data_IF_421153606718
#
_entry.id   IF_421153606718
#
_cell.length_a   1.000
_cell.length_b   1.000
_cell.length_c   1.000
_cell.angle_alpha   90.00
_cell.angle_beta   90.00
_cell.angle_gamma   90.00
#
_symmetry.space_group_name_H-M   'P 1'
#
loop_
_entity.id
_entity.type
_entity.pdbx_description
1 polymer ?
#
# COMPACT_ATOMS: atom_id res chain seq x y z
N UNK A 1 2.18 7.57 -4.66
CA UNK A 1 3.20 7.91 -4.12
C UNK A 1 3.85 7.27 -3.30
N UNK A 2 5.39 6.47 -4.61
CA UNK A 2 6.23 5.59 -4.01
C UNK A 2 7.43 6.73 -2.88
N UNK A 3 7.25 6.18 -1.36
CA UNK A 3 8.04 6.90 -0.12
C UNK A 3 9.61 6.01 0.08
N UNK A 4 9.08 4.83 -0.39
CA UNK A 4 10.34 4.03 0.03
C UNK A 4 11.37 3.98 -1.11
N UNK A 5 12.19 4.78 -0.64
CA UNK A 5 13.75 5.24 -1.19
C UNK A 5 14.64 4.06 -1.67
N UNK A 6 15.37 4.13 -2.75
CA UNK A 6 16.79 3.26 -2.58
C UNK A 6 15.99 1.93 -3.47
N UNK A 7 14.97 1.12 -2.97
CA UNK A 7 14.32 -0.19 -4.28
C UNK A 7 13.26 0.53 -5.12
N UNK A 8 13.46 1.42 -5.96
CA UNK A 8 11.74 1.69 -7.03
C UNK A 8 11.51 0.23 -7.15
N UNK A 9 10.06 0.08 -7.08
CA UNK A 9 9.33 -0.78 -7.77
C UNK A 9 8.12 -0.71 -8.30
N UNK A 10 7.30 0.26 -7.71
CA UNK A 10 6.25 1.06 -8.16
C UNK A 10 6.56 1.60 -9.56
N UNK A 11 7.29 2.12 -10.05
CA UNK A 11 7.40 2.45 -11.70
C UNK A 11 7.78 1.48 -12.51
N UNK A 12 8.07 0.67 -12.48
CA UNK A 12 8.00 -0.86 -13.03
C UNK A 12 6.62 -1.42 -13.14
N UNK A 13 6.24 -1.56 -11.66
CA UNK A 13 4.68 -1.95 -11.98
C UNK A 13 3.25 -1.71 -12.39
N UNK A 14 3.88 -0.23 -12.58
CA UNK A 14 3.06 0.72 -13.44
C UNK A 14 3.24 1.39 -14.69
N UNK A 15 4.23 0.73 -15.10
CA UNK A 15 4.85 0.74 -16.57
C UNK A 15 5.17 2.25 -16.85
N UNK A 16 5.87 3.33 -15.57
CA UNK A 16 6.43 4.73 -16.16
C UNK A 16 8.21 4.26 -15.78
N UNK A 17 8.59 2.88 -16.00
CA UNK A 17 10.15 3.13 -15.75
C UNK A 17 10.85 4.11 -16.92
N UNK A 18 12.11 4.58 -16.50
CA UNK A 18 12.35 5.62 -17.35
C UNK A 18 11.65 6.85 -17.96
N UNK A 19 10.56 6.76 -17.67
CA UNK A 19 9.63 7.76 -17.85
C UNK A 19 9.42 9.38 -16.71
N UNK A 20 9.61 8.69 -15.74
CA UNK A 20 10.27 9.67 -14.14
C UNK A 20 11.42 10.88 -14.76
N UNK A 21 10.92 12.03 -14.41
CA UNK A 21 12.23 13.23 -14.48
C UNK A 21 12.45 13.91 -12.93
N UNK A 22 11.48 13.74 -12.56
CA UNK A 22 11.72 14.73 -11.18
C UNK A 22 10.77 13.22 -10.30
N UNK A 23 11.42 13.13 -8.94
CA UNK A 23 10.76 12.63 -8.12
C UNK A 23 10.57 12.97 -6.67
N UNK A 24 9.52 12.53 -6.06
CA UNK A 24 8.76 13.02 -4.47
C UNK A 24 9.43 14.07 -3.55
N UNK A 25 10.87 13.72 -3.36
CA UNK A 25 12.01 14.58 -2.92
C UNK A 25 11.96 15.63 -3.79
N UNK A 26 12.42 16.06 -4.50
CA UNK A 26 12.22 17.03 -5.65
C UNK A 26 10.74 18.09 -5.64
N UNK A 27 9.79 17.57 -5.70
CA UNK A 27 8.68 17.98 -5.14
C UNK A 27 8.58 18.98 -3.52
N UNK A 28 9.14 17.86 -2.88
CA UNK A 28 8.46 18.19 -1.20
C UNK A 28 10.12 19.12 -0.77
N UNK A 29 11.04 19.09 -1.11
CA UNK A 29 12.39 20.07 -1.87
C UNK A 29 12.18 21.58 -2.39
N UNK A 30 11.18 21.68 -2.86
CA UNK A 30 10.25 22.82 -3.66
C UNK A 30 11.30 22.97 -5.23
N UNK A 31 12.23 21.82 -5.68
CA UNK A 31 12.71 21.63 -6.90
C UNK A 31 11.93 21.80 -7.83
N UNK A 32 10.98 21.10 -8.07
CA UNK A 32 10.28 21.37 -9.12
C UNK A 32 8.79 21.39 -8.16
N UNK A 33 7.33 21.66 -9.55
CA UNK A 33 5.72 21.59 -9.58
C UNK A 33 5.44 20.09 -9.14
N UNK A 34 4.65 19.83 -8.46
CA UNK A 34 4.11 18.70 -8.23
C UNK A 34 3.14 18.00 -9.43
N UNK A 35 3.08 18.69 -10.11
CA UNK A 35 2.67 18.42 -11.24
C UNK A 35 3.53 17.38 -12.03
N UNK A 36 4.69 18.05 -12.33
CA UNK A 36 5.98 17.93 -13.26
C UNK A 36 6.44 16.27 -12.50
N UNK A 37 6.44 16.13 -11.04
CA UNK A 37 6.37 14.85 -11.10
C UNK A 37 5.17 13.96 -11.24
N UNK A 38 4.09 14.07 -11.49
CA UNK A 38 2.96 13.06 -11.58
C UNK A 38 3.36 12.48 -12.75
N UNK A 39 3.39 11.25 -13.16
CA UNK A 39 3.62 10.43 -14.40
C UNK A 39 2.55 9.53 -14.65
N UNK A 40 1.70 9.21 -15.85
CA UNK A 40 0.45 8.71 -15.90
C UNK A 40 0.91 7.32 -16.12
N UNK A 41 0.45 6.28 -15.52
CA UNK A 41 0.46 4.91 -16.02
C UNK A 41 0.30 4.79 -17.57
N UNK A 42 0.63 4.03 -18.35
CA UNK A 42 0.32 3.69 -19.92
C UNK A 42 -0.34 2.35 -19.57
N UNK A 43 -0.27 1.40 -18.64
CA UNK A 43 -0.70 0.51 -18.19
C UNK A 43 -2.52 0.59 -17.43
N UNK A 44 -1.90 1.60 -16.81
CA UNK A 44 -3.30 1.29 -15.73
C UNK A 44 -4.37 2.61 -15.99
N UNK A 45 -5.61 3.13 -16.86
CA UNK A 45 -6.18 3.79 -17.00
C UNK A 45 -6.62 4.43 -15.89
N UNK A 46 -6.33 5.90 -15.14
CA UNK A 46 -6.65 6.52 -14.36
C UNK A 46 -5.08 6.47 -13.05
N UNK A 47 -4.66 5.91 -13.38
CA UNK A 47 -3.29 5.57 -12.14
C UNK A 47 -2.20 7.01 -12.78
N UNK A 48 -1.61 7.05 -11.45
CA UNK A 48 -0.74 8.02 -11.84
C UNK A 48 0.38 7.64 -10.57
N UNK A 49 1.59 8.01 -11.24
CA UNK A 49 2.48 7.62 -9.92
C UNK A 49 3.45 8.78 -10.15
N UNK A 50 3.96 8.87 -8.22
CA UNK A 50 5.29 10.19 -8.27
C UNK A 50 6.00 8.98 -7.93
N UNK A 51 7.12 8.69 -8.56
CA UNK A 51 7.77 7.66 -8.06
C UNK A 51 9.19 8.41 -6.30
N UNK A 52 9.87 7.53 -5.87
CA UNK A 52 10.78 7.68 -4.95
C UNK A 52 11.91 8.08 -5.34
N UNK A 53 13.01 8.64 -4.96
CA UNK A 53 14.56 9.19 -5.13
C UNK A 53 15.18 7.47 -5.35
N UNK A 54 16.13 7.39 -5.97
CA UNK A 54 16.99 6.39 -5.67
C UNK A 54 18.10 6.13 -4.60
N UNK A 55 18.41 7.61 -4.34
CA UNK A 55 19.03 7.82 -2.85
C UNK A 55 18.66 8.89 -2.23
N UNK A 56 18.44 8.11 -0.89
CA UNK A 56 18.50 9.40 0.07
C UNK A 56 17.03 9.90 0.49
N UNK A 57 16.46 10.85 0.85
CA UNK A 57 15.61 11.90 1.12
C UNK A 57 14.71 11.36 2.24
N UNK A 58 14.57 12.59 2.77
CA UNK A 58 13.89 12.68 3.97
C UNK A 58 12.47 13.07 3.65
N UNK A 59 11.63 12.37 3.61
CA UNK A 59 10.15 12.68 4.01
C UNK A 59 9.54 12.93 5.05
N UNK A 60 9.40 14.27 4.78
CA UNK A 60 8.64 15.07 6.44
C UNK A 60 7.40 15.35 6.00
N UNK A 61 6.68 15.10 7.35
CA UNK A 61 5.15 15.01 7.27
C UNK A 61 4.70 16.70 6.19
N UNK A 62 5.01 17.49 7.16
CA UNK A 62 4.47 19.17 6.82
C UNK A 62 5.04 19.38 5.39
N UNK A 63 5.68 19.06 4.41
CA UNK A 63 5.50 19.18 3.09
C UNK A 63 4.35 18.06 2.69
N UNK A 64 4.69 16.95 2.78
CA UNK A 64 4.24 15.86 2.16
C UNK A 64 2.23 16.28 2.60
N UNK A 65 2.23 16.88 3.54
CA UNK A 65 0.87 17.33 4.18
C UNK A 65 0.68 18.21 2.51
N UNK A 66 1.29 19.24 2.71
CA UNK A 66 1.04 20.44 1.49
C UNK A 66 0.84 19.96 0.17
N UNK A 67 1.58 18.73 -0.31
CA UNK A 67 1.08 18.43 -1.40
C UNK A 67 -0.04 17.70 -1.51
N UNK A 68 -0.30 16.46 -0.36
CA UNK A 68 -1.65 15.77 -0.43
C UNK A 68 -2.59 16.73 -0.55
N UNK A 69 -2.98 18.13 0.13
CA UNK A 69 -3.87 19.29 0.04
C UNK A 69 -4.12 19.71 -1.50
N UNK A 70 -2.75 20.29 -2.09
CA UNK A 70 -2.73 20.54 -3.07
C UNK A 70 -3.67 19.44 -4.42
N UNK A 71 -2.94 18.15 -4.04
CA UNK A 71 -3.74 17.48 -4.81
C UNK A 71 -4.97 16.78 -4.79
N UNK A 72 -5.05 16.47 -3.51
CA UNK A 72 -7.20 15.95 -3.35
C UNK A 72 -8.12 16.44 -4.94
N UNK A 73 -8.11 17.93 -4.93
CA UNK A 73 -8.99 18.47 -6.09
C UNK A 73 -8.67 17.38 -7.50
N UNK A 74 -7.85 16.98 -7.57
CA UNK A 74 -7.39 16.25 -9.18
C UNK A 74 -7.54 14.20 -9.00
N UNK A 75 -7.56 14.36 -7.60
CA UNK A 75 -7.86 12.36 -7.53
C UNK A 75 -8.29 11.89 -6.04
N UNK A 76 -9.48 11.06 -6.98
CA UNK A 76 -10.66 10.43 -5.90
C UNK A 76 -9.68 9.81 -4.16
N UNK A 77 -7.97 8.99 -4.97
CA UNK A 77 -7.60 8.29 -3.91
C UNK A 77 -5.97 9.25 -4.55
N UNK A 78 -5.56 9.29 -2.87
CA UNK A 78 -3.84 9.48 -3.39
C UNK A 78 -3.45 8.12 -2.25
N UNK A 79 -2.30 6.94 -2.48
CA UNK A 79 -1.67 5.92 -2.24
C UNK A 79 -0.72 6.39 -1.92
N UNK A 80 -0.02 6.15 -0.77
CA UNK A 80 1.14 6.05 0.02
C UNK A 80 2.29 5.06 0.34
N UNK A 81 2.83 4.93 -0.21
CA UNK A 81 3.06 3.30 -0.13
C UNK A 81 5.14 3.49 0.03
N UNK A 82 5.19 3.18 1.56
CA UNK A 82 5.98 3.28 2.68
C UNK A 82 7.04 1.65 2.41
N UNK A 83 7.93 1.85 2.89
CA UNK A 83 8.69 1.01 3.37
C UNK A 83 8.48 0.18 4.37
N UNK A 84 9.21 -1.18 4.57
CA UNK A 84 8.87 -2.05 5.98
C UNK A 84 9.33 -1.26 7.13
N UNK A 85 8.23 -1.31 8.30
CA UNK A 85 9.36 -0.78 9.47
C UNK A 85 8.66 0.72 9.90
N UNK A 86 8.74 1.15 11.03
CA UNK A 86 8.29 2.76 11.50
C UNK A 86 9.27 3.93 11.19
N UNK A 87 10.13 3.62 10.65
CA UNK A 87 10.91 5.04 10.05
C UNK A 87 10.35 6.05 9.75
N UNK A 88 11.29 7.07 8.72
CA UNK A 88 10.52 8.49 8.76
C UNK A 88 9.54 8.63 7.63
N UNK A 89 9.54 7.97 6.52
CA UNK A 89 8.37 7.75 5.88
C UNK A 89 7.45 7.25 6.10
N UNK A 90 7.36 6.09 7.06
CA UNK A 90 6.15 5.68 8.20
C UNK A 90 5.09 6.97 8.62
N UNK A 91 6.34 7.34 9.49
CA UNK A 91 5.91 8.53 10.37
C UNK A 91 5.34 9.52 9.71
N UNK A 92 5.78 9.95 9.01
CA UNK A 92 5.31 11.19 7.47
C UNK A 92 4.25 10.56 7.38
N UNK A 93 4.01 9.67 6.64
CA UNK A 93 2.62 9.55 5.92
C UNK A 93 1.41 8.53 6.80
N UNK A 94 1.87 8.38 7.66
CA UNK A 94 0.80 8.04 9.45
C UNK A 94 0.42 9.28 9.88
N UNK A 95 1.48 9.82 9.72
CA UNK A 95 0.47 11.74 10.17
C UNK A 95 -0.35 12.34 9.05
N UNK A 96 -0.17 12.02 8.03
CA UNK A 96 -0.96 12.87 7.35
C UNK A 96 -1.84 12.23 6.41
N UNK A 97 -1.95 10.64 6.06
CA UNK A 97 -3.08 9.99 5.70
C UNK A 97 -4.05 9.63 6.33
N UNK A 98 -5.27 9.48 5.92
CA UNK A 98 -7.07 9.31 6.29
C UNK A 98 -6.89 8.15 7.28
N UNK A 99 -6.47 6.86 5.88
CA UNK A 99 -6.57 5.72 6.62
C UNK A 99 -5.05 5.35 6.62
N UNK A 100 -5.27 3.85 7.19
CA UNK A 100 -3.90 3.24 7.04
C UNK A 100 -3.93 1.82 6.51
N UNK A 101 -3.84 1.08 5.63
CA UNK A 101 -3.42 -0.55 5.33
C UNK A 101 -2.54 -1.45 6.08
N UNK A 102 -2.61 -2.46 6.79
CA UNK A 102 -1.56 -3.10 7.67
C UNK A 102 -2.23 -4.32 6.66
N UNK A 103 -0.57 -4.64 5.05
CA UNK A 103 -0.70 -5.70 4.29
C UNK A 103 0.36 -6.64 5.25
N UNK A 104 -0.08 -7.00 5.43
CA UNK A 104 0.62 -8.43 6.11
C UNK A 104 0.73 -10.18 5.55
N UNK A 105 1.35 -11.20 5.21
CA UNK A 105 1.45 -12.68 5.36
C UNK A 105 1.20 -13.07 6.55
N UNK A 106 0.50 -14.42 6.12
CA UNK A 106 -0.81 -14.91 7.74
C UNK A 106 1.18 -15.95 8.18
N UNK A 107 1.86 -15.36 9.04
CA UNK A 107 3.06 -15.46 9.98
C UNK A 107 2.97 -15.17 11.20
N UNK A 108 3.70 -15.70 12.33
CA UNK A 108 3.77 -15.46 13.38
C UNK A 108 4.52 -13.72 13.18
N UNK A 109 5.65 -13.66 12.52
CA UNK A 109 6.26 -12.86 13.06
C UNK A 109 5.92 -11.52 11.97
N UNK A 110 5.61 -11.67 10.87
CA UNK A 110 4.44 -10.79 10.33
C UNK A 110 3.36 -9.93 10.97
N UNK A 111 2.24 -10.78 12.01
CA UNK A 111 1.20 -10.94 12.97
C UNK A 111 2.27 -10.24 14.01
N UNK A 112 2.39 -10.39 14.63
CA UNK A 112 3.43 -9.79 15.52
C UNK A 112 3.65 -8.01 15.42
N UNK A 113 4.61 -8.22 14.49
CA UNK A 113 5.23 -6.96 13.43
C UNK A 113 4.03 -5.70 13.45
N UNK A 114 3.01 -6.82 12.63
CA UNK A 114 1.31 -5.78 12.77
C UNK A 114 0.86 -5.08 13.47
N UNK A 115 0.77 -6.15 14.80
CA UNK A 115 0.38 -5.53 15.85
C UNK A 115 0.90 -4.49 16.55
N UNK A 116 2.64 -4.55 16.26
CA UNK A 116 3.32 -3.24 16.92
C UNK A 116 2.75 -1.94 15.87
N UNK A 117 2.75 -1.98 14.57
CA UNK A 117 2.28 -0.77 13.59
C UNK A 117 0.79 -0.52 14.12
N UNK A 118 0.05 -1.96 14.09
CA UNK A 118 -1.92 -1.04 14.58
C UNK A 118 -1.49 -0.62 15.65
N UNK A 119 -0.81 -1.09 17.38
CA UNK A 119 -0.78 -0.33 18.03
C UNK A 119 -0.16 1.37 18.12
N UNK A 120 0.71 1.50 16.89
CA UNK A 120 1.45 2.56 17.24
C UNK A 120 0.98 3.39 16.47
N UNK A 121 -0.19 3.38 15.38
CA UNK A 121 -0.81 4.12 14.72
C UNK A 121 -2.51 4.73 15.63
N UNK A 122 -2.47 3.53 16.89
CA UNK A 122 -4.22 3.38 17.48
C UNK A 122 -3.61 4.73 18.47
N UNK A 123 -2.66 3.92 19.02
CA UNK A 123 -2.01 5.35 20.12
C UNK A 123 -1.81 6.65 19.81
N UNK A 124 -1.13 7.26 18.37
CA UNK A 124 -1.33 8.16 17.61
C UNK A 124 -2.57 9.03 17.63
N UNK A 125 -3.79 8.32 18.20
CA UNK A 125 -4.86 9.26 17.84
C UNK A 125 -6.14 8.69 16.59
N UNK A 126 -5.47 7.66 16.27
CA UNK A 126 -6.31 7.11 14.55
C UNK A 126 -7.43 6.29 15.37
N UNK A 127 -8.72 6.56 14.51
CA UNK A 127 -9.81 6.00 15.08
C UNK A 127 -9.25 4.64 14.48
N UNK A 128 -9.99 3.51 15.28
CA UNK A 128 -9.94 2.39 14.80
C UNK A 128 -10.89 2.01 13.35
N UNK A 129 -11.44 2.44 13.22
CA UNK A 129 -12.18 2.55 12.19
C UNK A 129 -11.55 3.02 10.68
N UNK A 130 -10.05 3.34 10.97
CA UNK A 130 -9.30 3.94 10.07
C UNK A 130 -7.89 3.23 9.45
N UNK A 131 -7.90 2.52 10.32
CA UNK A 131 -6.88 1.18 10.18
C UNK A 131 -7.28 -0.10 9.75
N UNK A 132 -6.79 -0.95 9.12
CA UNK A 132 -7.70 -2.04 8.09
C UNK A 132 -6.55 -2.99 7.62
N UNK A 133 -6.79 -4.27 8.42
CA UNK A 133 -5.70 -5.46 7.72
C UNK A 133 -6.07 -6.13 6.20
N UNK A 134 -4.89 -5.93 5.44
CA UNK A 134 -5.08 -6.94 4.35
C UNK A 134 -4.11 -8.11 4.94
N UNK A 135 -4.56 -9.52 4.17
CA UNK A 135 -4.15 -10.72 4.93
C UNK A 135 -3.49 -10.78 3.13
N UNK A 136 -2.31 -10.80 2.93
CA UNK A 136 -1.60 -10.86 1.83
C UNK A 136 -1.03 -12.31 1.12
N UNK A 137 -0.67 -12.67 -0.15
CA UNK A 137 0.21 -13.90 -0.44
C UNK A 137 -0.93 -15.33 0.44
N UNK A 138 -1.89 -15.25 0.87
CA UNK A 138 -2.60 -16.10 1.47
C UNK A 138 -2.57 -17.79 0.30
N UNK A 139 -2.09 -18.66 0.86
CA UNK A 139 -2.31 -19.93 -0.04
C UNK A 139 -3.50 -20.59 1.54
N UNK A 140 -3.65 -22.18 0.68
CA UNK A 140 -4.27 -22.60 1.60
C UNK A 140 -3.85 -23.48 2.80
N UNK A 141 -2.62 -23.73 2.17
CA UNK A 141 -1.35 -24.30 3.30
C UNK A 141 -1.08 -23.04 4.62
N UNK A 142 -1.41 -22.00 4.14
CA UNK A 142 -1.31 -21.01 5.29
C UNK A 142 -1.67 -20.72 6.52
N UNK A 143 -2.71 -22.00 6.74
CA UNK A 143 -3.93 -21.84 8.18
C UNK A 143 -3.84 -23.54 8.26
N UNK A 144 -4.35 -24.28 9.34
CA UNK A 144 -4.73 -25.47 10.24
C UNK A 144 -3.91 -25.64 10.62
N UNK A 145 -4.10 -27.06 11.40
CA UNK A 145 -2.91 -27.90 12.51
C UNK A 145 -1.49 -28.03 12.17
N UNK A 146 -1.22 -28.07 11.27
CA UNK A 146 0.38 -27.77 10.96
C UNK A 146 0.68 -26.60 10.08
N UNK A 147 0.19 -25.51 10.39
CA UNK A 147 0.13 -24.33 9.76
C UNK A 147 1.02 -23.45 11.18
N UNK A 148 2.14 -22.58 10.97
CA UNK A 148 2.34 -21.75 12.02
C UNK A 148 0.66 -20.61 12.77
N UNK A 149 0.13 -20.73 11.70
CA UNK A 149 -1.18 -19.93 12.32
C UNK A 149 -2.63 -20.48 11.80
N UNK A 150 -3.67 -20.33 12.66
CA UNK A 150 -4.67 -21.50 12.68
C UNK A 150 -5.42 -20.95 11.78
N UNK A 151 -5.56 -19.95 11.92
CA UNK A 151 -6.88 -19.59 10.73
C UNK A 151 -6.87 -17.32 10.76
N UNK A 152 -7.78 -17.41 10.11
CA UNK A 152 -7.97 -15.90 9.81
C UNK A 152 -8.21 -15.17 10.82
N UNK A 153 -9.13 -15.95 11.74
CA UNK A 153 -9.59 -15.20 13.13
C UNK A 153 -8.32 -14.81 13.83
N UNK A 154 -7.65 -15.81 14.00
CA UNK A 154 -6.04 -15.46 14.74
C UNK A 154 -5.19 -14.42 14.55
N UNK A 155 -5.87 -14.27 13.19
CA UNK A 155 -4.45 -13.33 12.55
C UNK A 155 -5.31 -11.57 12.59
N UNK A 156 -6.96 -11.60 12.94
CA UNK A 156 -7.51 -10.14 13.26
C UNK A 156 -7.33 -10.36 14.95
N UNK A 157 -7.22 -11.13 15.41
CA UNK A 157 -7.24 -11.26 16.73
C UNK A 157 -5.69 -10.71 17.05
N UNK A 158 -4.85 -11.28 16.91
CA UNK A 158 -3.48 -11.43 16.88
C UNK A 158 -3.23 -9.96 16.47
N UNK A 159 -3.49 -9.06 15.42
CA UNK A 159 -3.25 -7.88 15.14
C UNK A 159 -4.11 -6.54 15.50
N UNK A 160 -5.31 -7.57 15.89
CA UNK A 160 -6.40 -6.28 16.40
C UNK A 160 -7.04 -5.44 16.13
N UNK A 161 -7.22 -5.58 14.55
CA UNK A 161 -7.61 -4.34 13.53
C UNK A 161 -8.03 -5.27 12.92
N UNK A 162 -9.65 -4.61 12.21
CA UNK A 162 -10.73 -5.18 11.05
C UNK A 162 -10.05 -6.12 9.76
N UNK A 163 -10.32 -6.60 9.56
CA UNK A 163 -10.18 -7.58 8.27
C UNK A 163 -10.54 -6.82 6.66
N UNK A 164 -9.68 -5.93 6.07
CA UNK A 164 -10.53 -5.61 4.68
C UNK A 164 -10.53 -6.44 2.99
N UNK A 165 -9.60 -7.68 3.45
CA UNK A 165 -9.50 -8.19 2.37
C UNK A 165 -8.36 -9.24 2.79
N UNK A 166 -8.57 -10.58 1.50
CA UNK A 166 -7.41 -12.00 1.54
C UNK A 166 -7.15 -11.63 0.30
N UNK A 167 -6.47 -11.61 0.26
CA UNK A 167 -5.46 -11.65 -1.19
C UNK A 167 -4.99 -12.64 -1.17
N UNK A 168 -5.04 -14.04 -2.15
CA UNK A 168 -4.58 -14.80 -2.48
C UNK A 168 -3.02 -14.78 -3.32
N UNK A 169 -1.82 -15.76 -3.02
CA UNK A 169 -0.76 -15.75 -3.51
C UNK A 169 -0.99 -16.19 -4.85
N UNK A 170 -0.41 -15.42 -5.71
CA UNK A 170 -0.83 -15.22 -6.91
C UNK A 170 1.23 -14.98 -8.27
N UNK A 171 1.26 -16.66 -8.70
CA UNK A 171 2.58 -16.67 -9.60
C UNK A 171 2.59 -15.56 -10.62
N UNK A 172 1.33 -15.37 -11.26
CA UNK A 172 0.75 -14.77 -12.50
C UNK A 172 0.82 -13.21 -12.23
N UNK A 173 0.43 -12.45 -11.21
CA UNK A 173 0.25 -11.14 -10.67
C UNK A 173 1.75 -11.01 -10.15
N UNK A 174 2.49 -11.68 -9.60
CA UNK A 174 4.20 -11.34 -9.03
C UNK A 174 4.53 -11.38 -10.91
N UNK A 175 4.35 -12.22 -11.67
CA UNK A 175 5.46 -12.19 -13.09
C UNK A 175 4.63 -10.99 -14.04
N UNK A 176 3.17 -10.57 -13.98
CA UNK A 176 3.07 -9.23 -14.34
C UNK A 176 3.53 -8.25 -13.74
N UNK A 177 3.97 -7.90 -12.13
CA UNK A 177 4.35 -6.57 -11.87
C UNK A 177 5.51 -6.78 -12.24
N UNK A 178 6.60 -7.85 -11.85
CA UNK A 178 8.08 -7.73 -12.35
C UNK A 178 8.19 -7.40 -14.09
N UNK A 179 7.34 -7.50 -14.88
CA UNK A 179 7.59 -7.63 -16.09
C UNK A 179 6.73 -5.97 -16.50
N UNK A 180 6.31 -5.60 -15.93
CA UNK A 180 5.83 -3.98 -15.88
C UNK A 180 4.20 -4.15 -17.38
N UNK A 181 3.72 -5.70 -16.82
CA UNK A 181 2.47 -5.87 -17.47
C UNK A 181 1.12 -5.97 -16.86
N UNK A 182 -0.10 -5.71 -17.53
CA UNK A 182 -1.29 -6.19 -16.76
C UNK A 182 -1.58 -7.63 -16.82
N UNK A 183 -1.66 -7.86 -15.35
CA UNK A 183 -2.08 -9.32 -15.38
C UNK A 183 -3.27 -9.20 -15.87
N UNK A 184 -3.92 -10.75 -16.07
CA UNK A 184 -5.41 -11.31 -16.60
C UNK A 184 -6.54 -10.83 -15.26
N UNK A 185 -7.61 -9.87 -15.25
CA UNK A 185 -8.68 -9.43 -14.75
C UNK A 185 -9.15 -10.85 -14.11
N UNK A 186 -9.26 -12.23 -14.19
CA UNK A 186 -9.73 -12.92 -13.88
C UNK A 186 -8.86 -13.87 -12.74
N UNK A 187 -7.28 -12.98 -12.86
CA UNK A 187 -7.21 -13.40 -11.59
C UNK A 187 -7.32 -13.54 -10.29
N UNK A 188 -7.23 -14.77 -9.43
CA UNK A 188 -8.44 -14.68 -8.23
C UNK A 188 -7.60 -13.47 -7.72
N UNK A 189 -5.99 -13.08 -7.72
CA UNK A 189 -5.53 -11.71 -6.69
C UNK A 189 -6.09 -10.74 -7.27
N UNK A 190 -6.31 -10.64 -8.14
CA UNK A 190 -6.72 -9.21 -9.08
C UNK A 190 -8.64 -8.83 -8.22
N UNK A 191 -8.84 -10.17 -8.88
CA UNK A 191 -10.60 -10.21 -8.32
C UNK A 191 -10.61 -9.82 -6.94
N UNK A 192 -9.56 -10.27 -6.19
CA UNK A 192 -9.57 -9.86 -4.66
C UNK A 192 -9.19 -8.56 -4.41
N UNK A 193 -8.12 -8.19 -5.23
CA UNK A 193 -8.40 -6.50 -4.61
C UNK A 193 -9.10 -5.82 -5.66
N UNK A 194 -9.64 -6.00 -6.40
CA UNK A 194 -10.96 -5.18 -6.53
C UNK A 194 -12.16 -5.35 -5.96
N UNK A 195 -12.60 -6.49 -5.00
CA UNK A 195 -13.33 -6.29 -4.03
C UNK A 195 -12.89 -5.42 -3.14
N UNK A 196 -11.33 -5.55 -2.40
CA UNK A 196 -10.86 -4.70 -1.38
C UNK A 196 -11.03 -3.23 -2.13
N UNK A 197 -10.90 -2.87 -3.05
CA UNK A 197 -10.94 -1.15 -3.81
C UNK A 197 -12.41 -0.75 -3.97
N UNK A 198 -13.55 -1.83 -3.76
CA UNK A 198 -14.78 -1.51 -3.73
C UNK A 198 -15.34 -1.20 -2.44
N UNK A 199 -15.01 -2.22 -1.03
CA UNK A 199 -15.03 -2.05 0.47
C UNK A 199 -14.50 -0.70 0.85
N UNK A 200 -13.22 -0.40 0.01
CA UNK A 200 -12.54 0.82 0.39
C UNK A 200 -13.67 2.05 0.06
N UNK A 201 -14.04 1.54 -1.08
CA UNK A 201 -15.30 2.72 -1.77
C UNK A 201 -16.39 2.64 -0.46
N UNK A 202 -16.58 1.91 0.20
CA UNK A 202 -17.90 2.27 1.13
C UNK A 202 -18.82 0.98 0.40
N UNK A 203 -18.90 0.21 -0.37
CA UNK A 203 -19.57 -0.72 -1.18
C UNK A 203 -19.57 -1.73 0.05
N UNK A 204 -21.05 -2.68 0.11
CA UNK A 204 -21.21 -4.35 0.73
C UNK A 204 -20.62 -5.14 0.27
N UNK A 205 -19.28 -5.58 -0.21
CA UNK A 205 -18.86 -6.77 -1.05
C UNK A 205 -18.35 -8.31 0.00
N UNK A 206 -19.01 -9.04 -0.34
CA UNK A 206 -18.76 -10.18 0.47
C UNK A 206 -17.15 -10.84 0.80
N UNK A 207 -16.37 -11.06 1.79
CA UNK A 207 -15.27 -11.63 1.67
C UNK A 207 -15.06 -12.46 1.31
N UNK A 208 -14.66 -13.02 -0.07
CA UNK A 208 -14.38 -13.76 -0.53
C UNK A 208 -13.06 -14.74 -0.32
N UNK A 209 -12.70 -15.92 0.14
CA UNK A 209 -11.69 -16.76 0.10
C UNK A 209 -11.24 -18.05 -0.13
#
# INVERSE_FOLDING_TARGET
MELDSGLRSVDIIAGVYGRTVYDIEDVLCGRCEGAKAVVPSPLYPGLSVISAPYEGGAVEAAPLGRLLTAMRPYFDFILLDTAAGMGAPFTAASTVADKALLVLTPDPVALRDGKIVADRLLAGGRPQSAVRLVMNRVRRESFGKNAAVADLDECIDTVGVQLLAVIPESRVLQLAGANGTVPPAADPAVVAGQAMAKRLCGQRVPLTF
#
